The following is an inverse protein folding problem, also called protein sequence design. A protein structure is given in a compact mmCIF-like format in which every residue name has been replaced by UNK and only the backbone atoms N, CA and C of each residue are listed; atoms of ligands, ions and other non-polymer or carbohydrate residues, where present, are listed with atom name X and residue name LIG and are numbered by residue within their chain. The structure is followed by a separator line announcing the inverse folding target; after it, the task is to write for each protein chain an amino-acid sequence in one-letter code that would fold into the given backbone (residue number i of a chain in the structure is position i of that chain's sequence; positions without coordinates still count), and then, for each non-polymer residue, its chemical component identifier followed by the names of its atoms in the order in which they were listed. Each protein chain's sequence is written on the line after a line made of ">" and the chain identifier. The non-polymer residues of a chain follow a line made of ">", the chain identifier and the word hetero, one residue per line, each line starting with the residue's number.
data_IF_045512329591
#
_entry.id   IF_045512329591
#
_cell.length_a   1.000
_cell.length_b   1.000
_cell.length_c   1.000
_cell.angle_alpha   90.00
_cell.angle_beta   90.00
_cell.angle_gamma   90.00
#
_symmetry.space_group_name_H-M   'P 1'
#
loop_
_entity.id
_entity.type
_entity.pdbx_description
1 polymer ?
#
# COMPACT_ATOMS: atom_id res chain seq x y z
N UNK A 1 21.27 -19.31 -7.16
CA UNK A 1 21.00 -19.36 -6.82
C UNK A 1 20.91 -19.55 -6.66
N UNK A 2 21.03 -19.16 -6.54
CA UNK A 2 20.10 -19.04 -6.30
C UNK A 2 19.82 -19.93 -6.37
N UNK A 3 20.17 -19.31 -5.98
CA UNK A 3 19.23 -19.63 -5.88
C UNK A 3 18.76 -19.53 -5.73
N UNK A 4 18.84 -19.50 -5.60
CA UNK A 4 18.40 -19.64 -5.34
C UNK A 4 17.81 -19.88 -4.93
N UNK A 5 17.70 -19.67 -5.31
CA UNK A 5 17.14 -19.58 -5.28
C UNK A 5 16.04 -20.11 -4.85
N UNK A 6 16.45 -19.96 -4.83
CA UNK A 6 15.76 -20.45 -4.21
C UNK A 6 14.53 -20.35 -4.49
N UNK A 7 14.85 -19.53 -4.66
CA UNK A 7 15.20 -19.32 -3.73
C UNK A 7 14.40 -19.25 -4.44
N UNK A 8 14.55 -19.15 -4.44
CA UNK A 8 14.35 -18.97 -4.90
C UNK A 8 13.89 -18.36 -5.05
N UNK A 9 13.47 -19.18 -5.17
CA UNK A 9 12.66 -19.30 -5.28
C UNK A 9 11.80 -19.28 -4.15
N UNK A 10 11.89 -19.31 -3.86
CA UNK A 10 11.16 -18.74 -2.99
C UNK A 10 10.53 -17.99 -3.24
N UNK A 11 10.58 -16.94 -3.32
CA UNK A 11 10.67 -16.41 -2.87
C UNK A 11 9.09 -16.33 -3.44
N UNK A 12 8.88 -16.90 -4.28
CA UNK A 12 7.88 -16.74 -4.57
C UNK A 12 6.91 -16.94 -3.20
N UNK A 13 7.18 -17.53 -2.90
CA UNK A 13 6.20 -18.53 -1.89
C UNK A 13 5.65 -17.39 -1.48
N UNK A 14 6.98 -16.80 -0.72
CA UNK A 14 6.62 -15.78 0.16
C UNK A 14 5.74 -15.10 0.43
N UNK A 15 5.19 -14.84 -1.23
CA UNK A 15 4.26 -13.62 -1.27
C UNK A 15 3.08 -13.81 -0.94
N UNK A 16 2.58 -14.84 -0.70
CA UNK A 16 1.20 -15.80 -1.18
C UNK A 16 0.92 -15.83 0.94
N UNK A 17 1.91 -15.91 1.93
CA UNK A 17 1.40 -15.75 2.71
C UNK A 17 1.63 -15.09 4.08
N UNK A 18 -0.04 -14.08 4.22
CA UNK A 18 0.57 -13.63 5.03
C UNK A 18 0.93 -13.77 6.76
N UNK A 19 1.91 -13.80 7.03
CA UNK A 19 1.71 -12.13 7.15
C UNK A 19 2.74 -11.36 6.36
N UNK A 20 2.97 -12.64 5.35
CA UNK A 20 4.50 -12.37 4.67
C UNK A 20 4.42 -10.40 4.68
N UNK A 21 5.46 -10.04 4.70
CA UNK A 21 5.91 -9.08 5.31
C UNK A 21 4.90 -7.77 4.81
N UNK A 22 3.94 -7.36 5.67
CA UNK A 22 3.19 -6.33 5.24
C UNK A 22 3.70 -4.57 5.37
N UNK A 23 5.01 -5.21 5.93
CA UNK A 23 5.51 -3.90 6.32
C UNK A 23 6.52 -2.99 5.27
N UNK A 24 7.16 -4.50 4.66
CA UNK A 24 7.97 -4.27 3.56
C UNK A 24 7.66 -3.91 2.25
N UNK A 25 6.35 -4.90 2.19
CA UNK A 25 4.94 -4.46 1.08
C UNK A 25 4.40 -3.10 1.35
N UNK A 26 4.03 -2.59 1.62
CA UNK A 26 3.44 -0.99 2.38
C UNK A 26 4.75 -0.41 1.71
N UNK A 27 6.07 -0.53 2.52
CA UNK A 27 7.19 0.32 2.36
C UNK A 27 7.47 0.70 0.67
N UNK A 28 7.86 -0.60 0.52
CA UNK A 28 8.24 -0.92 -1.17
C UNK A 28 6.78 -0.39 -2.39
N UNK A 29 5.82 0.17 -1.55
CA UNK A 29 4.66 0.65 -2.36
C UNK A 29 4.75 1.92 -2.25
N UNK A 30 4.84 2.12 -0.99
CA UNK A 30 5.40 3.95 -0.85
C UNK A 30 6.34 4.53 -1.90
N UNK A 31 7.49 3.60 -1.64
CA UNK A 31 8.38 4.22 -2.54
C UNK A 31 8.37 4.16 -3.72
N UNK A 32 7.31 3.21 -4.95
CA UNK A 32 7.01 3.64 -5.78
C UNK A 32 5.84 4.76 -6.45
N UNK A 33 5.17 4.65 -5.14
CA UNK A 33 4.77 5.87 -5.19
C UNK A 33 5.38 7.63 -5.37
N UNK A 34 6.37 7.40 -4.50
CA UNK A 34 7.54 8.92 -4.03
C UNK A 34 8.29 8.47 -6.01
N UNK A 35 8.62 7.60 -6.18
CA UNK A 35 9.24 7.61 -7.68
C UNK A 35 7.96 8.22 -8.71
N UNK A 36 7.19 7.70 -8.87
CA UNK A 36 6.21 8.19 -9.78
C UNK A 36 5.54 9.14 -9.56
N UNK A 37 5.33 9.89 -8.16
CA UNK A 37 4.92 11.09 -8.37
C UNK A 37 5.91 12.42 -8.66
N UNK A 38 7.50 11.70 -8.62
CA UNK A 38 8.29 12.58 -9.20
C UNK A 38 8.38 12.66 -10.71
N UNK A 39 7.71 11.60 -11.65
CA UNK A 39 7.76 11.54 -13.00
C UNK A 39 6.42 12.01 -13.53
N UNK A 40 5.68 12.62 -12.86
CA UNK A 40 4.53 13.31 -13.14
C UNK A 40 4.76 14.54 -14.02
N UNK A 41 3.67 15.19 -15.05
CA UNK A 41 3.53 16.54 -15.87
C UNK A 41 3.41 17.27 -14.73
N UNK A 42 4.14 18.66 -15.40
CA UNK A 42 3.95 19.58 -14.47
C UNK A 42 2.90 20.80 -14.83
N UNK A 43 2.15 19.96 -14.87
CA UNK A 43 0.50 20.31 -14.82
C UNK A 43 0.29 21.09 -13.26
N UNK A 44 -0.90 21.82 -13.74
CA UNK A 44 -1.56 21.90 -12.33
C UNK A 44 -2.11 21.50 -11.54
N UNK A 45 -3.24 20.23 -12.51
CA UNK A 45 -3.75 19.27 -11.80
C UNK A 45 -3.28 17.94 -11.58
N UNK A 46 -2.18 17.88 -12.60
CA UNK A 46 -1.10 16.71 -12.09
C UNK A 46 -0.20 16.93 -10.75
N UNK A 47 0.28 18.39 -10.40
CA UNK A 47 0.55 18.67 -9.23
C UNK A 47 0.06 18.65 -8.11
N UNK A 48 -1.47 18.73 -7.92
CA UNK A 48 -1.79 19.32 -6.84
C UNK A 48 -2.63 17.43 -6.79
N UNK A 49 -2.69 16.94 -7.49
CA UNK A 49 -3.55 15.56 -7.22
C UNK A 49 -1.88 14.73 -6.66
N UNK A 50 -1.07 15.09 -7.72
CA UNK A 50 0.38 14.42 -7.09
C UNK A 50 0.73 14.63 -5.72
N UNK A 51 0.23 15.64 -5.34
CA UNK A 51 0.52 16.17 -3.83
C UNK A 51 -0.32 15.08 -2.71
N UNK A 52 -1.57 15.27 -2.89
CA UNK A 52 -2.51 14.36 -2.48
C UNK A 52 -1.78 12.44 -2.46
N UNK A 53 -1.52 12.36 -3.65
CA UNK A 53 -1.25 10.88 -3.58
C UNK A 53 0.26 10.79 -3.04
N UNK A 54 0.96 10.97 -2.86
CA UNK A 54 2.18 11.02 -2.35
C UNK A 54 1.73 11.44 -1.10
N UNK A 55 0.87 12.16 -0.31
CA UNK A 55 0.81 12.11 1.25
C UNK A 55 -0.06 11.13 1.48
N UNK A 56 -0.88 10.16 0.75
CA UNK A 56 -2.11 8.91 1.28
C UNK A 56 -0.82 7.92 0.82
N UNK A 57 0.07 7.73 -0.14
CA UNK A 57 0.55 6.81 -0.44
C UNK A 57 1.48 6.23 0.38
N UNK A 58 1.90 7.60 0.86
CA UNK A 58 3.36 6.95 2.25
C UNK A 58 2.91 6.64 3.47
N UNK A 59 1.56 7.74 3.92
CA UNK A 59 1.19 7.19 4.47
C UNK A 59 0.50 5.34 5.03
N UNK A 60 0.42 4.99 4.38
CA UNK A 60 -0.02 3.42 4.63
C UNK A 60 1.19 2.78 4.82
N UNK A 61 2.73 3.29 5.07
CA UNK A 61 3.81 2.48 5.16
C UNK A 61 4.30 2.72 6.70
N UNK A 62 3.90 4.45 6.66
CA UNK A 62 4.06 4.84 8.03
C UNK A 62 2.77 4.62 8.89
N UNK A 63 1.97 4.13 9.00
CA UNK A 63 0.69 3.33 9.86
C UNK A 63 0.49 2.31 10.45
N UNK A 64 1.38 1.24 9.16
CA UNK A 64 1.73 -0.38 9.27
C UNK A 64 2.75 -0.45 10.26
N UNK A 65 4.00 1.19 9.74
CA UNK A 65 5.14 1.20 11.10
C UNK A 65 4.54 1.38 12.29
N UNK A 66 3.90 2.28 12.53
CA UNK A 66 3.24 2.22 13.59
C UNK A 66 2.77 1.08 14.45
N UNK A 67 1.59 0.58 13.80
CA UNK A 67 1.04 -0.43 13.49
C UNK A 67 1.47 -1.84 14.54
N UNK A 68 2.90 -2.15 13.91
CA UNK A 68 3.86 -2.79 14.04
C UNK A 68 4.57 -3.06 15.79
N UNK A 69 4.32 -1.59 15.97
CA UNK A 69 4.82 -1.19 17.45
C UNK A 69 3.91 -0.92 18.74
N UNK A 70 2.44 -1.53 18.36
CA UNK A 70 1.10 -0.63 18.87
C UNK A 70 1.28 -1.22 20.36
N UNK A 71 0.74 -0.53 21.12
CA UNK A 71 1.00 -0.69 22.84
C UNK A 71 -0.10 -1.78 22.96
N UNK A 72 -0.84 -1.81 22.47
CA UNK A 72 -2.37 -2.60 22.63
C UNK A 72 -2.93 -3.22 21.39
N UNK A 73 -4.17 -4.18 21.59
CA UNK A 73 -4.44 -4.20 20.25
C UNK A 73 -5.05 -3.28 20.16
N UNK A 74 -5.83 -2.74 20.44
CA UNK A 74 -6.86 -1.46 20.36
C UNK A 74 -6.65 -0.39 19.38
N UNK A 75 -4.84 -1.04 19.71
CA UNK A 75 -3.98 0.51 19.27
C UNK A 75 -3.70 0.08 17.69
N UNK A 76 -3.62 -1.43 17.68
CA UNK A 76 -2.98 -2.00 16.53
C UNK A 76 -4.41 -1.90 15.39
N UNK A 77 -5.35 -2.41 15.98
CA UNK A 77 -6.47 -2.33 15.10
C UNK A 77 -6.64 -0.74 14.73
N UNK A 78 -6.39 0.15 15.28
CA UNK A 78 -6.69 2.05 15.33
C UNK A 78 -5.83 1.92 13.65
N UNK A 79 -4.33 1.37 14.11
CA UNK A 79 -3.60 2.42 12.80
C UNK A 79 -3.47 1.30 12.35
N UNK A 80 -4.16 -0.27 11.97
CA UNK A 80 -4.58 -0.48 10.53
C UNK A 80 -5.15 0.42 9.87
N UNK A 81 -6.51 0.56 11.06
CA UNK A 81 -7.22 1.17 10.20
C UNK A 81 -7.24 2.32 9.50
N UNK A 82 -6.00 3.24 9.98
CA UNK A 82 -5.66 4.40 9.08
C UNK A 82 -5.14 4.10 8.26
N UNK A 83 -4.13 3.21 8.11
CA UNK A 83 -3.33 2.61 6.47
C UNK A 83 -4.73 2.30 5.68
N UNK A 84 -5.10 1.20 5.85
CA UNK A 84 -7.06 0.99 5.65
C UNK A 84 -7.40 2.13 4.48
N UNK A 85 -7.73 3.16 5.46
CA UNK A 85 -8.23 4.51 4.71
C UNK A 85 -7.40 4.80 3.81
N UNK A 86 -5.92 5.04 4.15
CA UNK A 86 -5.00 5.70 3.45
C UNK A 86 -5.19 4.78 1.68
N UNK A 87 -5.52 3.62 1.96
CA UNK A 87 -5.03 2.95 1.00
C UNK A 87 -6.19 3.39 0.36
N UNK A 88 -7.17 3.25 0.62
CA UNK A 88 -8.77 3.84 -0.25
C UNK A 88 -8.48 4.99 -0.94
N UNK A 89 -7.63 5.87 -0.41
CA UNK A 89 -7.71 6.90 -0.24
C UNK A 89 -6.48 7.35 -1.98
N UNK A 90 -5.44 6.21 -1.55
CA UNK A 90 -4.35 6.13 -2.34
C UNK A 90 -5.35 5.58 -3.84
N UNK A 91 -6.17 4.83 -3.72
CA UNK A 91 -6.73 4.71 -4.70
C UNK A 91 -7.54 5.46 -5.58
N UNK A 92 -8.10 6.02 -5.05
CA UNK A 92 -8.82 7.42 -5.32
C UNK A 92 -8.08 8.03 -6.46
N UNK A 93 -6.92 8.50 -5.63
CA UNK A 93 -6.19 9.42 -6.61
C UNK A 93 -5.57 8.75 -7.73
N UNK A 94 -5.36 7.13 -7.60
CA UNK A 94 -4.85 6.60 -8.90
C UNK A 94 -5.73 6.59 -10.05
N UNK A 95 -6.93 6.31 -9.30
CA UNK A 95 -7.95 6.28 -10.31
C UNK A 95 -8.40 7.68 -11.45
N UNK A 96 -7.90 8.64 -10.38
CA UNK A 96 -8.33 10.02 -11.17
C UNK A 96 -7.50 10.17 -12.27
N UNK A 97 -5.66 10.07 -11.71
CA UNK A 97 -4.66 10.30 -12.71
C UNK A 97 -5.06 9.05 -13.72
N UNK A 98 -5.13 8.24 -13.64
CA UNK A 98 -5.22 7.29 -14.71
C UNK A 98 -6.52 7.53 -15.50
N UNK A 99 -7.61 8.11 -15.55
CA UNK A 99 -8.85 8.36 -16.23
C UNK A 99 -7.93 9.90 -16.72
N UNK A 100 -8.12 10.46 -15.86
CA UNK A 100 -8.34 11.95 -16.64
C UNK A 100 -6.86 12.76 -16.83
N UNK A 101 -5.82 12.01 -16.47
CA UNK A 101 -3.75 12.56 -16.94
C UNK A 101 -3.20 11.41 -17.79
N UNK A 102 -3.40 10.46 -17.39
CA UNK A 102 -2.58 8.80 -17.73
C UNK A 102 -2.98 8.12 -18.15
N UNK A 103 -4.11 8.15 -19.39
CA UNK A 103 -4.68 6.75 -19.31
C UNK A 103 -3.98 5.32 -20.22
N UNK A 104 -2.76 5.66 -20.77
CA UNK A 104 -2.35 4.73 -21.40
C UNK A 104 -0.75 4.55 -20.74
N UNK A 105 -0.28 4.95 -19.52
CA UNK A 105 1.02 4.36 -19.24
C UNK A 105 0.49 3.45 -18.01
N UNK A 106 0.99 1.71 -18.05
CA UNK A 106 1.05 0.43 -17.70
C UNK A 106 1.15 1.64 -15.91
N UNK A 107 2.32 1.81 -15.61
CA UNK A 107 2.29 2.06 -14.16
C UNK A 107 1.47 2.61 -13.64
N UNK A 108 0.56 3.29 -13.74
CA UNK A 108 -0.55 3.81 -13.42
C UNK A 108 -1.44 2.44 -12.80
N UNK A 109 -1.59 1.88 -14.22
CA UNK A 109 -2.42 0.63 -14.12
C UNK A 109 -1.68 -0.12 -12.66
N UNK A 110 -0.70 -0.58 -12.81
CA UNK A 110 -0.19 -1.28 -12.11
C UNK A 110 -0.63 -0.97 -10.38
N UNK A 111 0.28 0.66 -10.33
CA UNK A 111 -0.13 1.01 -8.62
C UNK A 111 -1.64 0.57 -8.88
N UNK A 112 -2.49 0.71 -9.45
CA UNK A 112 -4.20 0.92 -9.00
C UNK A 112 -4.38 -0.69 -8.71
N UNK A 113 -3.74 -1.72 -9.08
CA UNK A 113 -4.00 -2.69 -8.91
C UNK A 113 -3.01 -2.82 -7.52
N UNK A 114 -2.33 -2.85 -7.39
CA UNK A 114 -1.29 -3.08 -6.29
C UNK A 114 -2.06 -2.37 -4.62
N UNK A 115 -2.77 -1.00 -4.91
CA UNK A 115 -3.37 -0.28 -4.04
C UNK A 115 -5.08 -0.97 -3.60
N UNK A 116 -5.16 -1.96 -4.41
CA UNK A 116 -6.49 -3.22 -4.62
C UNK A 116 -6.32 -3.85 -3.86
N UNK A 117 -5.11 -4.82 -3.91
CA UNK A 117 -4.33 -5.83 -2.96
C UNK A 117 -4.03 -4.98 -1.31
N UNK A 118 -3.49 -4.11 -1.22
CA UNK A 118 -3.59 -3.52 -0.20
C UNK A 118 -4.40 -3.39 0.90
N UNK A 119 -5.70 -2.83 -0.32
CA UNK A 119 -7.26 -2.64 0.65
C UNK A 119 -7.77 -4.01 0.93
N UNK A 120 -7.44 -4.99 0.12
CA UNK A 120 -7.89 -6.24 1.00
C UNK A 120 -7.15 -6.91 1.66
N UNK A 121 -5.50 -6.80 1.75
CA UNK A 121 -5.29 -7.56 3.18
C UNK A 121 -5.17 -7.12 4.02
N UNK A 122 -5.39 -5.10 4.19
CA UNK A 122 -5.39 -4.48 5.30
C UNK A 122 -6.38 -4.69 6.12
N UNK A 123 -7.75 -4.75 5.42
CA UNK A 123 -9.22 -5.19 6.19
C UNK A 123 -9.16 -6.38 6.01
N UNK A 124 -7.97 -7.48 5.85
CA UNK A 124 -8.36 -9.19 6.60
C UNK A 124 -7.13 -9.02 7.74
N UNK A 125 -6.82 -8.39 7.47
CA UNK A 125 -5.49 -7.85 8.83
C UNK A 125 -6.43 -7.38 10.29
N UNK A 126 -6.96 -5.95 9.42
CA UNK A 126 -8.01 -6.01 10.87
C UNK A 126 -9.35 -6.50 11.12
N UNK A 127 -9.75 -7.15 10.32
CA UNK A 127 -11.11 -7.97 10.74
C UNK A 127 -10.87 -9.31 11.88
N UNK A 128 -9.36 -9.70 11.13
CA UNK A 128 -9.21 -10.67 11.96
C UNK A 128 -8.41 -10.52 13.54
N UNK A 129 -7.82 -9.19 13.55
CA UNK A 129 -7.56 -8.73 14.58
C UNK A 129 -8.66 -8.57 15.31
N UNK A 130 -9.80 -8.13 15.04
CA UNK A 130 -11.08 -7.79 15.60
C UNK A 130 -11.91 -8.88 16.42
N UNK A 131 -11.55 -10.25 15.40
CA UNK A 131 -12.17 -11.20 15.76
C UNK A 131 -11.44 -11.70 16.73
N UNK A 132 -10.16 -11.95 17.02
CA UNK A 132 -9.25 -12.43 17.56
C UNK A 132 -9.78 -11.66 19.62
N UNK A 133 -10.03 -10.69 19.05
CA UNK A 133 -10.14 -9.84 20.59
C UNK A 133 -11.35 -10.26 20.81
N UNK A 134 -12.40 -10.75 20.30
CA UNK A 134 -13.75 -11.46 21.18
C UNK A 134 -13.02 -12.68 21.83
N UNK A 135 -13.66 -12.72 23.22
CA UNK A 135 -13.32 -13.96 23.74
C UNK A 135 -14.45 -14.48 24.50
#
# INVERSE_FOLDING_TARGET
>A
MASTNPHDGKQAVSTLEPPFDIQERTFQFGVRIVKFVDRLPRTLSATEIGRQLLKSGTSIAANMEEAKGAESKNDFIHKVGIAYKEARETRLWLRMIHTALLPTVTEVAELLTESEELIRILYAIMKKARSNGRV
#
